data_IF_175606919786
#
_entry.id   IF_175606919786
#
_cell.length_a   1.000
_cell.length_b   1.000
_cell.length_c   1.000
_cell.angle_alpha   90.00
_cell.angle_beta   90.00
_cell.angle_gamma   90.00
#
_symmetry.space_group_name_H-M   'P 1'
#
loop_
_entity.id
_entity.type
_entity.pdbx_description
1 polymer ?
#
# COMPACT_ATOMS: atom_id res chain seq x y z
N UNK A 1 23.04 -2.88 -23.49
CA UNK A 1 21.93 -3.50 -22.73
C UNK A 1 21.51 -2.68 -21.15
N UNK A 2 20.66 -1.42 -21.05
CA UNK A 2 20.64 -1.30 -19.68
C UNK A 2 19.90 -1.47 -19.08
N UNK A 3 20.27 -2.68 -18.03
CA UNK A 3 19.34 -2.61 -16.93
C UNK A 3 18.56 -1.35 -16.54
N UNK A 4 17.64 -1.01 -16.69
CA UNK A 4 16.94 -0.48 -16.28
C UNK A 4 16.44 -0.49 -15.32
N UNK A 5 16.82 -0.62 -14.06
CA UNK A 5 16.62 -0.98 -12.54
C UNK A 5 15.10 -1.60 -12.61
N UNK A 6 14.68 -2.52 -12.85
CA UNK A 6 13.82 -3.29 -13.12
C UNK A 6 12.38 -3.16 -11.75
N UNK A 7 13.02 -2.38 -10.17
CA UNK A 7 12.55 -2.72 -8.95
C UNK A 7 12.56 -0.62 -8.88
N UNK A 8 11.70 -0.28 -8.07
CA UNK A 8 11.34 1.08 -7.44
C UNK A 8 11.33 0.64 -5.93
N UNK A 9 11.30 1.68 -5.47
CA UNK A 9 11.25 2.00 -3.55
C UNK A 9 9.82 2.80 -3.30
N UNK A 10 8.89 2.10 -2.71
CA UNK A 10 7.64 3.03 -2.91
C UNK A 10 7.02 2.45 -1.41
N UNK A 11 6.06 2.88 -0.60
CA UNK A 11 5.91 3.09 0.52
C UNK A 11 4.15 2.59 0.87
N UNK A 12 3.88 1.54 1.81
CA UNK A 12 2.55 1.27 2.41
C UNK A 12 1.97 1.39 3.67
N UNK A 13 1.11 2.62 3.69
CA UNK A 13 0.62 2.65 5.17
C UNK A 13 0.30 1.26 5.96
N UNK A 14 0.10 1.19 7.02
CA UNK A 14 -0.55 0.37 7.67
C UNK A 14 -0.59 0.51 8.96
N UNK A 15 -1.06 -0.18 10.24
CA UNK A 15 -1.47 -0.16 11.41
C UNK A 15 0.02 -0.96 12.45
N UNK A 16 0.19 -0.64 13.21
CA UNK A 16 1.24 -1.42 14.27
C UNK A 16 0.95 -3.37 14.24
N UNK A 17 -0.83 -2.71 14.30
CA UNK A 17 -1.04 -4.56 14.43
C UNK A 17 -1.44 -5.43 13.08
N UNK A 18 -0.94 -4.66 12.26
CA UNK A 18 -1.26 -5.23 11.13
C UNK A 18 0.66 -5.89 10.32
N UNK A 19 1.84 -4.76 10.78
CA UNK A 19 2.88 -4.83 10.55
C UNK A 19 3.34 -6.55 11.20
N UNK A 20 2.94 -7.28 12.16
CA UNK A 20 3.54 -8.20 12.42
C UNK A 20 3.04 -9.85 11.07
N UNK A 21 2.25 -9.40 10.39
CA UNK A 21 1.36 -10.00 10.26
C UNK A 21 2.21 -10.16 8.59
N UNK A 22 2.37 -8.69 8.27
CA UNK A 22 3.57 -8.21 6.91
C UNK A 22 4.64 -8.57 7.33
N UNK A 23 5.07 -8.85 8.05
CA UNK A 23 6.62 -9.23 8.34
C UNK A 23 6.75 -10.48 8.00
N UNK A 24 5.81 -11.52 8.72
CA UNK A 24 6.10 -12.98 8.61
C UNK A 24 5.09 -13.72 7.02
N UNK A 25 3.71 -12.66 6.53
CA UNK A 25 3.26 -13.23 5.36
C UNK A 25 3.73 -12.36 3.90
N UNK A 26 4.52 -11.18 4.13
CA UNK A 26 4.39 -9.96 2.57
C UNK A 26 3.21 -9.16 3.15
N UNK A 27 2.88 -8.66 1.99
CA UNK A 27 1.68 -7.65 1.89
C UNK A 27 1.02 -8.18 1.11
N UNK A 28 0.02 -8.30 1.69
CA UNK A 28 -1.38 -9.34 0.36
C UNK A 28 -2.42 -8.59 -0.02
N UNK A 29 -3.13 -8.64 -1.31
CA UNK A 29 -3.84 -8.20 -1.80
C UNK A 29 -5.44 -8.06 -0.82
N UNK A 30 -6.34 -6.70 -0.78
CA UNK A 30 -6.59 -6.37 -0.17
C UNK A 30 -8.19 -7.29 0.12
N UNK A 31 -8.53 -8.20 -1.43
CA UNK A 31 -9.30 -9.12 -1.18
C UNK A 31 -8.89 -10.40 -0.74
N UNK A 32 -7.62 -10.76 -0.89
CA UNK A 32 -6.98 -12.25 0.13
C UNK A 32 -6.80 -11.73 1.67
N UNK A 33 -6.85 -11.08 2.37
CA UNK A 33 -7.37 -11.18 3.86
C UNK A 33 -8.27 -10.76 4.29
N UNK A 34 -9.67 -11.14 3.67
CA UNK A 34 -11.02 -10.48 4.00
C UNK A 34 -11.69 -9.42 3.89
N UNK A 35 -10.99 -8.13 4.36
CA UNK A 35 -10.87 -6.83 4.80
C UNK A 35 -9.11 -6.02 4.16
N UNK A 36 -9.59 -4.73 4.37
CA UNK A 36 -8.42 -4.22 3.68
C UNK A 36 -7.03 -4.17 4.43
N UNK A 37 -5.86 -4.06 4.28
CA UNK A 37 -4.81 -4.23 5.03
C UNK A 37 -4.25 -3.06 6.03
N UNK A 38 -5.53 -2.26 6.05
CA UNK A 38 -5.95 -1.06 6.54
C UNK A 38 -6.90 -0.91 7.46
N UNK A 39 -8.15 -1.55 7.16
CA UNK A 39 -9.27 -1.54 8.30
C UNK A 39 -9.64 -3.42 8.89
N UNK A 40 -9.87 -3.55 10.56
CA UNK A 40 -10.46 -4.30 10.38
C UNK A 40 -12.22 -5.02 10.71
N UNK A 41 -12.63 -3.55 10.08
CA UNK A 41 -14.60 -3.88 9.73
C UNK A 41 -14.80 -2.84 9.29
N UNK A 42 -15.54 -3.43 8.57
CA UNK A 42 -16.98 -2.31 7.57
C UNK A 42 -16.39 -1.05 6.57
N UNK A 43 -16.30 -0.82 5.60
CA UNK A 43 -15.57 0.08 4.86
C UNK A 43 -15.90 1.46 5.29
N UNK A 44 -15.27 1.79 5.48
CA UNK A 44 -15.42 3.65 6.06
C UNK A 44 -15.32 4.73 4.78
N UNK A 45 -14.62 4.12 3.63
CA UNK A 45 -14.53 4.20 2.72
C UNK A 45 -15.61 4.14 1.63
N UNK A 46 -17.04 4.83 1.82
CA UNK A 46 -18.07 4.97 0.42
C UNK A 46 -17.85 4.81 -0.86
N UNK A 47 -16.67 5.19 -0.76
CA UNK A 47 -16.10 6.36 -2.29
C UNK A 47 -14.89 5.28 -2.88
N UNK A 48 -14.35 4.25 -2.62
CA UNK A 48 -13.02 3.84 -2.91
C UNK A 48 -13.43 2.27 -3.18
N UNK A 49 -13.19 1.81 -4.77
CA UNK A 49 -12.98 0.80 -4.78
C UNK A 49 -11.85 -0.35 -5.01
N UNK A 50 -11.36 -0.70 -4.33
CA UNK A 50 -9.72 -1.20 -4.32
C UNK A 50 -9.87 -2.32 -5.55
N UNK A 51 -8.76 -2.01 -6.57
CA UNK A 51 -8.62 -3.24 -7.48
C UNK A 51 -8.42 -4.65 -6.91
N UNK A 52 -9.67 -5.39 -7.33
CA UNK A 52 -8.97 -6.64 -6.66
C UNK A 52 -7.97 -7.30 -7.16
N UNK A 53 -6.78 -8.15 -6.31
CA UNK A 53 -5.91 -8.53 -6.03
C UNK A 53 -4.21 -7.91 -6.08
N UNK A 54 -4.77 -6.52 -6.22
CA UNK A 54 -4.00 -5.50 -5.55
C UNK A 54 -3.52 -4.82 -4.22
N UNK A 55 -1.62 -4.71 -4.20
CA UNK A 55 -1.17 -4.22 -3.22
C UNK A 55 -1.59 -2.27 -3.50
N UNK A 56 -2.01 -1.44 -2.55
CA UNK A 56 -1.89 0.03 -2.97
C UNK A 56 -0.65 0.67 -1.92
N UNK A 57 0.12 0.98 -2.87
CA UNK A 57 2.05 2.09 -2.35
C UNK A 57 2.04 3.26 -2.98
N UNK A 58 2.51 3.85 -2.20
CA UNK A 58 2.39 5.51 -2.72
C UNK A 58 3.64 5.97 -2.28
N UNK A 59 3.99 7.05 -2.33
CA UNK A 59 4.71 8.31 -1.67
C UNK A 59 4.82 7.84 0.26
N UNK A 60 5.74 8.33 0.55
CA UNK A 60 6.10 8.28 1.92
C UNK A 60 4.90 8.80 2.61
N UNK A 61 4.94 10.55 2.03
CA UNK A 61 3.80 11.28 2.98
C UNK A 61 2.66 10.49 2.60
N UNK A 62 2.08 10.28 0.89
CA UNK A 62 0.54 9.67 1.12
C UNK A 62 0.49 8.53 2.06
N UNK A 63 1.73 7.60 1.74
CA UNK A 63 1.57 6.61 2.43
C UNK A 63 1.29 6.70 4.28
N UNK A 64 1.88 7.45 4.55
CA UNK A 64 1.60 7.85 5.85
C UNK A 64 -0.09 8.29 6.28
N UNK A 65 -0.24 9.33 5.05
CA UNK A 65 -1.69 9.76 5.48
C UNK A 65 -2.56 8.74 5.78
N UNK A 66 -2.37 7.51 4.49
CA UNK A 66 -3.28 6.33 4.25
C UNK A 66 -2.79 5.68 6.06
N UNK A 67 -2.22 5.58 6.95
CA UNK A 67 -1.34 4.96 8.27
C UNK A 67 -2.50 5.60 9.20
N UNK A 68 -2.50 7.10 8.90
CA UNK A 68 -3.71 7.67 10.05
C UNK A 68 -4.66 7.72 9.98
N UNK A 69 -5.35 7.33 8.76
CA UNK A 69 -7.15 7.16 8.56
C UNK A 69 -7.32 6.01 9.09
N UNK A 70 -6.36 4.65 9.32
CA UNK A 70 -6.55 3.74 9.85
C UNK A 70 -7.57 3.73 11.14
N UNK A 71 -9.07 3.89 11.01
CA UNK A 71 -9.65 4.29 12.82
C UNK A 71 -9.97 2.72 12.90
N UNK A 72 -9.58 1.91 13.94
CA UNK A 72 -11.14 1.00 14.17
C UNK A 72 -11.57 1.48 15.79
N UNK A 73 -12.87 1.60 15.97
CA UNK A 73 -13.83 1.96 16.80
C UNK A 73 -13.52 3.17 16.95
N UNK A 74 -13.36 4.31 16.27
CA UNK A 74 -13.00 5.37 16.73
C UNK A 74 -11.70 5.80 17.65
N UNK A 75 -11.10 4.65 17.77
CA UNK A 75 -9.35 4.73 18.32
C UNK A 75 -8.53 4.60 17.23
N UNK A 76 -7.64 5.92 17.03
CA UNK A 76 -6.12 5.43 16.00
C UNK A 76 -5.85 4.33 16.37
N UNK A 77 -5.03 3.80 15.72
CA UNK A 77 -3.92 2.75 15.62
C UNK A 77 -2.50 3.29 15.37
N UNK A 78 -2.03 2.72 16.06
CA UNK A 78 -0.09 3.10 16.08
C UNK A 78 -0.30 2.88 14.38
N UNK A 79 0.11 4.14 13.68
CA UNK A 79 -0.18 4.35 12.50
C UNK A 79 1.76 3.72 12.12
N UNK A 80 1.60 3.00 11.15
CA UNK A 80 3.33 2.32 10.80
C UNK A 80 3.33 2.77 8.77
N UNK A 81 4.05 2.86 8.33
CA UNK A 81 4.36 3.19 7.22
C UNK A 81 5.88 1.96 6.99
N UNK A 82 5.37 1.33 5.97
CA UNK A 82 6.32 0.06 5.43
C UNK A 82 7.16 0.58 4.28
N UNK A 83 8.70 0.62 4.04
CA UNK A 83 9.17 0.77 2.80
C UNK A 83 9.30 -0.77 1.71
N UNK A 84 8.92 -0.60 0.80
CA UNK A 84 9.09 -1.70 -0.03
C UNK A 84 9.58 -1.66 -1.38
N UNK A 85 10.46 -2.81 -1.78
CA UNK A 85 11.27 -2.63 -3.32
C UNK A 85 10.08 -3.70 -4.04
N UNK A 86 9.46 -2.97 -5.25
CA UNK A 86 8.53 -3.46 -5.65
C UNK A 86 8.79 -3.29 -7.38
N UNK A 87 8.64 -4.80 -8.22
CA UNK A 87 8.66 -4.16 -9.38
C UNK A 87 7.60 -3.81 -10.90
N UNK A 88 8.62 -2.84 -11.43
CA UNK A 88 7.95 -1.74 -12.23
C UNK A 88 7.14 -2.53 -12.68
N UNK A 89 7.15 -3.59 -13.51
CA UNK A 89 6.09 -4.40 -14.51
C UNK A 89 5.11 -5.06 -13.57
N UNK A 90 4.68 -4.43 -12.19
CA UNK A 90 3.27 -5.21 -11.59
C UNK A 90 2.74 -3.57 -11.29
N UNK A 91 3.21 -2.70 -11.35
CA UNK A 91 2.66 -1.38 -11.38
C UNK A 91 1.53 -0.88 -11.75
N UNK A 92 0.49 -0.84 -11.82
CA UNK A 92 -0.62 0.08 -12.58
C UNK A 92 -0.92 1.04 -11.71
N UNK A 93 -2.00 1.84 -12.91
CA UNK A 93 -2.55 3.48 -12.36
C UNK A 93 -3.69 2.97 -10.98
N UNK A 94 -3.80 3.75 -10.28
CA UNK A 94 -4.78 4.19 -9.61
C UNK A 94 -5.85 3.94 -9.72
N UNK A 95 -6.77 3.80 -9.26
CA UNK A 95 -8.22 3.73 -9.88
C UNK A 95 -8.66 4.94 -9.96
N UNK A 96 -8.59 5.84 -8.72
CA UNK A 96 -9.23 6.97 -8.51
C UNK A 96 -8.55 8.07 -9.60
N UNK A 97 -7.25 7.61 -10.16
CA UNK A 97 -6.85 8.70 -10.97
C UNK A 97 -7.22 9.42 -12.40
N UNK A 98 -7.80 8.10 -12.75
CA UNK A 98 -7.89 7.83 -14.21
C UNK A 98 -6.99 8.34 -15.22
N UNK A 99 -5.46 7.78 -15.06
CA UNK A 99 -3.96 7.57 -15.61
C UNK A 99 -4.25 6.65 -16.34
N UNK A 100 -3.18 6.80 -17.40
CA UNK A 100 -3.44 5.56 -18.22
C UNK A 100 -1.91 4.71 -17.92
N UNK A 101 -1.18 5.52 -17.01
CA UNK A 101 0.27 4.58 -16.24
C UNK A 101 0.48 4.95 -14.90
N UNK A 102 0.99 4.29 -13.92
CA UNK A 102 1.35 4.58 -12.63
C UNK A 102 2.39 5.57 -12.25
N UNK A 103 2.97 5.72 -13.11
CA UNK A 103 3.93 7.10 -13.18
C UNK A 103 2.80 8.69 -12.95
N UNK A 104 1.74 8.46 -13.78
CA UNK A 104 1.35 9.65 -13.70
C UNK A 104 0.02 9.55 -12.42
N UNK A 105 -0.27 8.28 -12.13
CA UNK A 105 -0.77 8.52 -10.83
C UNK A 105 -0.27 8.39 -10.06
N UNK A 106 0.98 8.34 -9.24
CA UNK A 106 1.89 8.54 -8.72
C UNK A 106 2.44 10.21 -8.49
N UNK A 107 2.27 10.78 -9.68
CA UNK A 107 2.32 12.36 -9.93
C UNK A 107 1.19 12.97 -9.62
N UNK A 108 0.35 12.21 -10.18
CA UNK A 108 -1.17 13.32 -9.17
C UNK A 108 -1.60 13.05 -7.84
N UNK A 109 -1.87 11.36 -8.03
CA UNK A 109 -2.56 11.23 -6.79
C UNK A 109 -1.14 10.99 -5.32
N UNK A 110 -0.27 10.83 -5.68
CA UNK A 110 0.93 10.25 -4.96
C UNK A 110 0.85 8.20 -4.83
N UNK A 111 0.21 7.73 -5.62
CA UNK A 111 -0.43 6.52 -5.20
C UNK A 111 -0.52 5.65 -6.38
N UNK A 112 -0.58 4.21 -6.37
CA UNK A 112 -0.23 3.18 -7.50
C UNK A 112 -0.96 2.29 -6.86
N UNK A 113 -1.22 1.21 -7.81
CA UNK A 113 -1.13 -0.60 -7.29
C UNK A 113 -0.03 -1.22 -7.79
N UNK A 114 0.47 -2.46 -7.11
CA UNK A 114 1.01 -3.68 -7.37
C UNK A 114 -0.01 -4.51 -7.45
N UNK A 115 -0.03 -4.97 -8.40
CA UNK A 115 -0.63 -6.35 -8.92
C UNK A 115 0.02 -7.55 -8.23
N UNK A 116 -0.82 -8.62 -7.76
CA UNK A 116 -0.77 -9.36 -6.83
C UNK A 116 0.20 -8.99 -5.09
N UNK A 117 0.24 -9.61 -4.48
CA UNK A 117 0.83 -9.76 -3.03
C UNK A 117 2.48 -9.39 -3.18
N UNK A 118 3.12 -8.45 -2.09
CA UNK A 118 4.72 -8.24 -2.03
C UNK A 118 4.89 -8.89 -1.43
N UNK A 119 5.97 -10.00 -1.47
CA UNK A 119 6.78 -10.73 -0.52
C UNK A 119 7.50 -10.19 1.05
N UNK A 120 7.14 -10.72 2.02
CA UNK A 120 8.15 -10.14 3.26
C UNK A 120 9.52 -10.05 2.55
N UNK A 121 10.16 -10.76 2.58
CA UNK A 121 11.70 -10.60 1.31
C UNK A 121 11.99 -9.21 1.29
N UNK A 122 10.52 -9.16 0.19
CA UNK A 122 11.08 -7.28 -0.06
C UNK A 122 10.54 -6.13 0.91
N UNK A 123 10.09 -6.06 2.22
CA UNK A 123 9.92 -5.25 3.19
C UNK A 123 11.65 -4.64 3.05
N UNK A 124 12.16 -3.21 3.46
CA UNK A 124 13.54 -2.74 3.50
C UNK A 124 13.61 -2.29 4.78
N UNK A 125 12.19 -1.57 5.18
CA UNK A 125 12.58 -1.03 6.61
C UNK A 125 10.90 -0.36 6.74
N UNK A 126 10.49 0.26 7.83
CA UNK A 126 9.41 0.21 8.61
C UNK A 126 9.81 1.31 9.56
N UNK A 127 8.85 2.78 9.54
CA UNK A 127 9.03 3.78 9.73
C UNK A 127 7.34 3.89 11.01
N UNK A 128 7.90 4.26 12.28
CA UNK A 128 6.80 4.41 13.23
C UNK A 128 6.40 6.21 12.76
N UNK A 129 4.98 6.02 12.61
CA UNK A 129 4.80 7.61 12.32
C UNK A 129 3.78 7.79 13.87
N UNK A 130 5.03 8.91 14.86
CA UNK A 130 4.22 9.31 15.69
C UNK A 130 3.73 10.54 15.90
#
# INVERSE_FOLDING_TARGET
MVALNKSITLFHGTSKENLEKALVNGILPWNEVGQHNWDTEQDLFGFYTPIPGNVYIAKFDRAKDYALYLKENGKTKQPVVIEVLVDKSNLVSDEDAKEDNWQDSLKVNGTCAHVGFIPASKIMAVYNCA
#
